data_IF_313464403479
#
_entry.id   IF_313464403479
#
_cell.length_a   1.000
_cell.length_b   1.000
_cell.length_c   1.000
_cell.angle_alpha   90.00
_cell.angle_beta   90.00
_cell.angle_gamma   90.00
#
_symmetry.space_group_name_H-M   'P 1'
#
loop_
_entity.id
_entity.type
_entity.pdbx_description
1 polymer ?
#
# COMPACT_ATOMS: atom_id res chain seq x y z
N UNK A 1 19.03 9.34 -28.87
CA UNK A 1 17.84 8.57 -28.71
C UNK A 1 17.00 9.43 -28.06
N UNK A 2 15.60 9.81 -28.90
CA UNK A 2 14.59 10.15 -28.09
C UNK A 2 13.47 9.49 -27.16
N UNK A 3 13.82 9.13 -26.09
CA UNK A 3 12.77 7.65 -25.40
C UNK A 3 11.93 8.71 -25.14
N UNK A 4 10.92 7.40 -25.30
CA UNK A 4 9.38 7.94 -24.11
C UNK A 4 9.22 7.98 -22.81
N UNK A 5 8.52 8.44 -22.08
CA UNK A 5 7.96 8.24 -20.55
C UNK A 5 7.45 6.74 -20.42
N UNK A 6 8.08 6.35 -19.55
CA UNK A 6 6.83 5.04 -18.68
C UNK A 6 5.78 5.56 -18.59
N UNK A 7 5.41 6.22 -18.84
CA UNK A 7 3.38 6.44 -18.85
C UNK A 7 3.15 6.26 -20.41
N UNK A 8 3.68 6.23 -21.44
CA UNK A 8 3.70 6.69 -22.83
C UNK A 8 3.68 4.95 -22.81
N UNK A 9 4.91 4.44 -22.63
CA UNK A 9 4.67 3.04 -22.85
C UNK A 9 3.55 2.40 -22.06
N UNK A 10 2.89 2.52 -20.64
CA UNK A 10 1.73 2.21 -20.67
C UNK A 10 0.52 2.67 -20.93
N UNK A 11 0.14 3.63 -21.95
CA UNK A 11 -0.68 3.82 -22.54
C UNK A 11 -0.71 3.48 -24.25
N UNK A 12 0.32 3.52 -24.51
CA UNK A 12 0.62 2.98 -26.18
C UNK A 12 0.85 1.64 -26.31
N UNK A 13 1.56 0.61 -25.30
CA UNK A 13 2.22 -0.39 -25.80
C UNK A 13 1.68 -1.40 -25.26
N UNK A 14 1.38 -1.07 -23.74
CA UNK A 14 0.63 -2.19 -22.75
C UNK A 14 -0.52 -1.17 -22.02
N UNK A 15 -1.73 -0.94 -22.64
CA UNK A 15 -2.51 -0.59 -22.26
C UNK A 15 -3.68 -1.05 -21.38
N UNK A 16 -3.54 -2.89 -21.29
CA UNK A 16 -3.81 -4.19 -20.39
C UNK A 16 -3.62 -3.54 -19.02
N UNK A 17 -2.32 -2.92 -19.12
CA UNK A 17 -1.37 -3.32 -17.64
C UNK A 17 -2.36 -3.04 -16.32
N UNK A 18 -2.68 -3.75 -15.02
CA UNK A 18 -3.13 -3.13 -14.32
C UNK A 18 -2.27 -2.25 -13.13
N UNK A 19 -1.42 -1.73 -13.66
CA UNK A 19 -1.02 -0.66 -13.10
C UNK A 19 -1.22 1.22 -13.19
N UNK A 20 -1.59 1.53 -12.08
CA UNK A 20 -2.81 2.66 -12.08
C UNK A 20 -1.83 3.98 -12.87
N UNK A 21 -2.25 4.40 -13.22
CA UNK A 21 -1.42 5.53 -14.42
C UNK A 21 -1.67 6.66 -13.35
N UNK A 22 -2.45 6.88 -12.42
CA UNK A 22 -2.41 8.19 -11.44
C UNK A 22 -2.57 7.69 -9.96
N UNK A 23 -1.52 7.88 -9.60
CA UNK A 23 -0.82 7.42 -7.69
C UNK A 23 0.10 8.68 -7.28
N UNK A 24 0.08 8.91 -6.49
CA UNK A 24 0.82 9.90 -5.12
C UNK A 24 2.05 9.15 -5.35
N UNK A 25 2.04 7.83 -4.74
CA UNK A 25 3.82 6.99 -4.61
C UNK A 25 3.15 5.48 -5.17
N UNK A 26 4.27 5.36 -5.74
CA UNK A 26 4.85 3.98 -6.30
C UNK A 26 5.88 3.14 -5.49
N UNK A 27 6.12 2.29 -4.88
CA UNK A 27 7.16 1.93 -3.96
C UNK A 27 6.87 0.75 -2.69
N UNK A 28 7.83 0.48 -1.80
CA UNK A 28 7.68 -0.42 -1.16
C UNK A 28 6.80 0.40 0.43
N UNK A 29 5.74 0.35 1.22
CA UNK A 29 5.51 0.55 1.83
C UNK A 29 5.63 0.27 3.58
N UNK A 30 6.97 1.06 4.05
CA UNK A 30 7.94 0.31 5.27
C UNK A 30 7.44 0.93 6.39
N UNK A 31 6.78 -0.14 7.43
CA UNK A 31 6.79 0.06 9.01
C UNK A 31 8.20 0.82 9.51
N UNK A 32 7.92 2.10 10.12
CA UNK A 32 8.67 2.97 10.93
C UNK A 32 9.64 2.19 12.13
N UNK A 33 8.80 1.33 12.93
CA UNK A 33 9.16 0.47 13.78
C UNK A 33 9.95 -0.80 13.69
N UNK A 34 9.46 -1.82 12.84
CA UNK A 34 9.88 -3.05 12.60
C UNK A 34 11.07 -3.13 11.71
N UNK A 35 11.13 -2.14 10.80
CA UNK A 35 11.46 -1.70 9.62
C UNK A 35 11.52 -2.92 8.47
N UNK A 36 10.18 -3.49 8.51
CA UNK A 36 9.70 -4.49 7.49
C UNK A 36 8.54 -3.22 6.68
N UNK A 37 8.20 -4.12 5.55
CA UNK A 37 7.25 -3.76 4.34
C UNK A 37 6.07 -4.30 4.41
N UNK A 38 4.93 -4.09 3.74
CA UNK A 38 3.97 -4.81 3.51
C UNK A 38 4.74 -5.62 2.33
N UNK A 39 4.00 -6.69 2.00
CA UNK A 39 4.19 -8.15 1.57
C UNK A 39 2.78 -8.59 1.32
N UNK A 40 2.73 -8.81 -0.19
CA UNK A 40 1.39 -9.92 -0.36
C UNK A 40 1.76 -11.49 -0.24
N UNK A 41 2.82 -11.26 -0.18
CA UNK A 41 3.49 -12.78 0.26
C UNK A 41 3.25 -13.88 -0.91
N UNK A 42 3.04 -12.92 -2.02
CA UNK A 42 2.16 -14.09 -3.68
C UNK A 42 0.93 -14.78 -3.36
N UNK A 43 0.07 -14.15 -2.18
CA UNK A 43 -1.11 -14.87 -1.78
C UNK A 43 -2.13 -13.77 -2.77
N UNK A 44 -3.12 -14.87 -2.76
CA UNK A 44 -4.76 -14.61 -3.74
C UNK A 44 -5.52 -13.59 -2.85
N UNK A 45 -6.47 -12.93 -3.59
CA UNK A 45 -7.47 -12.06 -3.13
C UNK A 45 -8.65 -12.94 -1.79
N UNK A 46 -8.38 -12.41 -1.15
CA UNK A 46 -9.32 -13.11 0.29
C UNK A 46 -8.00 -13.43 0.70
N UNK A 47 -7.38 -13.15 1.10
CA UNK A 47 -6.43 -13.31 1.90
C UNK A 47 -5.19 -12.49 2.60
N UNK A 48 -4.80 -12.24 3.89
CA UNK A 48 -4.77 -11.11 4.91
C UNK A 48 -3.45 -10.99 3.89
N UNK A 49 -2.55 -9.15 4.23
CA UNK A 49 -1.61 -9.05 3.81
C UNK A 49 -0.41 -9.25 4.64
N UNK A 50 1.12 -9.36 4.46
CA UNK A 50 1.94 -9.97 5.44
C UNK A 50 2.87 -8.86 5.80
N UNK A 51 3.65 -8.44 6.93
CA UNK A 51 4.87 -8.07 6.94
C UNK A 51 6.29 -8.74 6.27
N UNK A 52 7.18 -8.27 5.50
CA UNK A 52 8.40 -8.87 5.53
C UNK A 52 9.74 -8.15 5.59
N UNK A 53 11.35 -8.60 5.67
CA UNK A 53 11.87 -7.73 5.72
C UNK A 53 12.11 -7.06 4.36
N UNK A 54 12.56 -5.94 4.22
CA UNK A 54 12.51 -4.80 2.72
C UNK A 54 13.21 -5.21 1.84
N UNK A 55 13.63 -6.20 1.11
CA UNK A 55 14.26 -6.75 0.08
C UNK A 55 14.51 -5.57 -0.85
N UNK A 56 14.06 -4.68 -1.54
CA UNK A 56 13.93 -3.78 -2.27
C UNK A 56 14.62 -4.22 -3.19
N UNK A 57 13.74 -5.32 -3.90
CA UNK A 57 14.00 -6.03 -5.08
C UNK A 57 12.14 -6.06 -6.23
N UNK A 58 11.52 -5.08 -5.90
CA UNK A 58 10.02 -5.06 -6.37
C UNK A 58 8.84 -6.37 -6.15
N UNK A 59 8.35 -6.59 -7.46
CA UNK A 59 7.04 -7.35 -7.22
C UNK A 59 6.04 -7.80 -6.10
N UNK A 60 6.22 -8.75 -5.13
CA UNK A 60 5.15 -8.54 -3.82
C UNK A 60 5.68 -7.34 -2.86
N UNK A 61 6.34 -6.37 -2.77
CA UNK A 61 6.42 -5.44 -2.07
C UNK A 61 6.38 -3.84 -2.96
N UNK A 62 5.47 -4.09 -3.66
CA UNK A 62 5.35 -3.12 -4.68
C UNK A 62 3.92 -2.45 -4.28
N UNK A 63 3.61 -1.55 -3.92
CA UNK A 63 2.30 -0.71 -3.78
C UNK A 63 2.60 0.94 -4.30
N UNK A 64 0.99 0.45 -5.08
CA UNK A 64 0.67 2.31 -5.08
C UNK A 64 -0.37 2.70 -5.27
N UNK A 65 -0.04 4.25 -4.06
CA UNK A 65 -1.22 4.28 -3.52
C UNK A 65 -1.52 5.57 -4.19
N UNK A 66 -3.14 5.35 -4.47
CA UNK A 66 -3.49 5.72 -5.86
C UNK A 66 -4.30 7.32 -5.48
N UNK A 67 -4.64 8.17 -6.83
CA UNK A 67 -5.44 8.99 -6.05
C UNK A 67 -6.84 8.92 -5.79
N UNK A 68 -7.22 7.67 -5.84
CA UNK A 68 -8.72 7.11 -5.83
C UNK A 68 -8.46 6.57 -4.33
N UNK A 69 -7.90 6.83 -3.46
CA UNK A 69 -7.57 6.13 -2.15
C UNK A 69 -6.99 5.06 -2.09
N UNK A 70 -6.40 4.53 -2.55
CA UNK A 70 -6.56 3.02 -2.84
C UNK A 70 -4.95 2.72 -2.78
N UNK A 71 -4.57 1.66 -1.50
CA UNK A 71 -3.35 0.98 -1.96
C UNK A 71 -3.37 -0.60 -2.24
N UNK A 72 -2.53 -0.23 -3.75
CA UNK A 72 -2.88 -1.43 -4.53
C UNK A 72 -1.37 -2.02 -4.86
N UNK A 73 -1.69 -3.37 -5.39
CA UNK A 73 -0.61 -4.15 -6.03
C UNK A 73 -1.23 -5.10 -7.07
N UNK A 74 -0.44 -4.91 -7.94
CA UNK A 74 -1.45 -5.41 -9.50
C UNK A 74 -2.69 -4.90 -9.14
N UNK A 75 -3.34 -6.10 -9.72
CA UNK A 75 -5.16 -5.97 -9.57
C UNK A 75 -5.95 -5.71 -7.98
N UNK A 76 -5.00 -6.01 -6.71
CA UNK A 76 -5.46 -6.09 -5.48
C UNK A 76 -5.15 -4.89 -4.91
N UNK A 77 -6.03 -4.52 -3.90
CA UNK A 77 -6.52 -3.43 -3.16
C UNK A 77 -6.46 -4.32 -1.48
N UNK A 78 -5.72 -2.89 -0.58
CA UNK A 78 -5.62 -3.54 0.54
C UNK A 78 -7.24 -3.33 1.39
N UNK A 79 -7.47 -4.14 2.01
CA UNK A 79 -9.34 -3.88 2.41
C UNK A 79 -9.23 -4.55 3.80
N UNK A 80 -10.31 -3.90 4.35
CA UNK A 80 -10.30 -3.49 5.82
C UNK A 80 -12.16 -3.72 5.82
N UNK A 81 -12.40 -4.94 6.26
CA UNK A 81 -13.98 -5.09 6.99
C UNK A 81 -14.22 -4.44 8.15
N UNK A 82 -13.33 -4.69 9.26
CA UNK A 82 -13.95 -4.57 10.74
C UNK A 82 -12.37 -2.98 11.35
N UNK A 83 -12.98 -2.95 12.30
CA UNK A 83 -12.23 -1.65 12.77
C UNK A 83 -10.53 -2.14 13.47
N UNK A 84 -10.65 -3.62 13.35
CA UNK A 84 -9.19 -4.51 13.94
C UNK A 84 -8.84 -5.12 13.13
N UNK A 85 -9.29 -5.48 11.85
CA UNK A 85 -8.79 -6.35 10.82
C UNK A 85 -9.53 -7.66 10.61
N UNK A 86 -8.57 -8.89 9.85
CA UNK A 86 -7.23 -8.35 9.27
C UNK A 86 -7.66 -7.85 8.33
N UNK A 87 -6.18 -7.10 7.76
CA UNK A 87 -6.30 -6.79 6.58
C UNK A 87 -5.74 -7.40 5.70
N UNK A 88 -6.88 -7.42 4.49
CA UNK A 88 -6.58 -8.75 3.55
C UNK A 88 -6.27 -7.84 1.64
N UNK A 89 -5.94 -8.58 1.32
CA UNK A 89 -5.43 -7.91 -0.46
C UNK A 89 -6.97 -8.81 -0.94
N UNK A 90 -7.50 -7.25 -1.54
CA UNK A 90 -8.90 -8.32 -2.20
C UNK A 90 -8.79 -7.42 -3.96
N UNK A 91 -9.45 -8.16 -4.90
CA UNK A 91 -9.43 -7.06 -6.59
C UNK A 91 -10.27 -6.00 -5.84
N UNK A 92 -9.24 -4.98 -6.60
CA UNK A 92 -9.65 -3.39 -6.23
C UNK A 92 -11.20 -3.30 -7.35
N UNK A 93 -12.28 -2.88 -6.32
CA UNK A 93 -13.11 -3.07 -7.04
C UNK A 93 -13.83 -1.25 -7.10
N UNK A 94 -12.81 -0.63 -6.61
CA UNK A 94 -13.24 1.03 -7.17
C UNK A 94 -14.56 1.91 -6.50
N UNK A 95 -14.93 0.94 -5.70
CA UNK A 95 -16.32 1.91 -4.79
C UNK A 95 -15.86 2.50 -3.70
N UNK A 96 -14.65 2.56 -3.04
CA UNK A 96 -14.09 3.11 -1.75
C UNK A 96 -14.26 2.51 -0.67
N UNK A 97 -15.17 2.86 0.37
CA UNK A 97 -15.61 2.43 1.49
C UNK A 97 -14.53 1.39 2.70
N UNK A 98 -14.50 0.16 2.31
CA UNK A 98 -13.76 -1.17 2.76
C UNK A 98 -12.03 -0.78 2.19
N UNK A 99 -12.20 -0.26 1.05
CA UNK A 99 -10.37 -0.07 0.09
C UNK A 99 -10.13 1.20 -0.06
N UNK A 100 -10.43 2.07 0.52
CA UNK A 100 -10.34 3.59 0.63
C UNK A 100 -9.10 3.72 2.17
N UNK A 101 -8.10 3.87 1.80
CA UNK A 101 -7.31 4.76 2.77
C UNK A 101 -6.85 6.02 2.46
N UNK A 102 -6.53 6.79 3.38
CA UNK A 102 -5.80 8.20 3.20
C UNK A 102 -4.43 8.03 4.16
N UNK A 103 -3.44 8.41 3.40
CA UNK A 103 -2.22 8.89 4.06
C UNK A 103 -2.08 10.23 4.33
N UNK A 104 -1.43 9.95 5.13
CA UNK A 104 -1.19 11.81 6.01
C UNK A 104 0.57 11.66 6.17
N UNK A 105 1.23 12.57 4.75
CA UNK A 105 2.33 12.90 5.20
C UNK A 105 3.36 13.26 6.57
N UNK A 106 2.74 13.65 7.04
CA UNK A 106 3.13 14.57 8.22
C UNK A 106 3.10 13.64 9.24
N UNK A 107 2.03 13.08 9.35
CA UNK A 107 1.97 12.09 10.96
C UNK A 107 2.80 10.81 10.84
N UNK A 108 2.84 10.32 8.85
CA UNK A 108 2.97 9.04 8.36
C UNK A 108 2.18 7.83 8.75
N UNK A 109 1.23 8.20 8.69
CA UNK A 109 -0.42 7.53 9.13
C UNK A 109 -0.68 6.76 8.12
N UNK A 110 -1.18 5.39 8.13
CA UNK A 110 -2.21 5.53 6.82
C UNK A 110 -3.65 4.68 7.65
N UNK A 111 -4.49 5.92 7.60
CA UNK A 111 -6.11 5.54 8.03
C UNK A 111 -6.49 5.18 7.02
N UNK A 112 -7.33 4.11 7.64
CA UNK A 112 -8.96 3.21 6.91
C UNK A 112 -9.52 4.13 6.84
N UNK A 113 -10.48 4.52 5.87
CA UNK A 113 -11.27 5.71 5.97
C UNK A 113 -13.03 5.54 6.61
N UNK A 114 -12.91 4.05 6.00
CA UNK A 114 -14.61 3.10 6.46
C UNK A 114 -14.59 3.41 8.44
N UNK A 115 -13.29 2.70 9.06
CA UNK A 115 -13.46 2.96 10.24
C UNK A 115 -12.69 3.50 10.93
N UNK A 116 -11.87 4.45 10.44
CA UNK A 116 -11.09 6.12 10.95
C UNK A 116 -10.07 5.35 11.86
N UNK A 117 -9.65 4.14 11.80
CA UNK A 117 -8.44 3.95 12.49
C UNK A 117 -7.74 3.67 11.57
N UNK A 118 -6.01 3.16 12.06
CA UNK A 118 -4.74 3.39 11.78
C UNK A 118 -4.54 1.91 11.52
N UNK A 119 -3.64 1.95 10.16
CA UNK A 119 -2.63 0.62 9.86
C UNK A 119 -1.40 0.74 10.83
N UNK A 120 -1.52 -0.63 11.64
CA UNK A 120 -0.39 -0.89 12.70
C UNK A 120 0.16 -2.06 12.13
N UNK A 121 1.13 -2.52 13.12
CA UNK A 121 1.64 -3.65 13.13
C UNK A 121 0.84 -4.51 13.91
N UNK A 122 1.71 -5.56 14.20
CA UNK A 122 0.78 -6.42 15.00
C UNK A 122 1.27 -6.55 16.70
N UNK A 123 0.71 -6.57 17.59
CA UNK A 123 1.01 -7.22 18.87
C UNK A 123 2.02 -7.32 18.84
N UNK A 124 2.96 -7.61 19.80
CA UNK A 124 4.18 -8.62 20.21
C UNK A 124 3.41 -10.06 20.41
N UNK A 125 4.49 -10.95 19.51
CA UNK A 125 4.15 -12.27 19.87
C UNK A 125 2.65 -13.15 18.85
N UNK A 126 1.70 -12.29 17.73
CA UNK A 126 1.03 -12.18 17.05
C UNK A 126 1.76 -12.59 15.78
N UNK A 127 0.82 -13.20 14.97
CA UNK A 127 1.53 -13.22 13.38
C UNK A 127 2.52 -11.87 12.85
N UNK A 128 2.96 -12.09 11.73
CA UNK A 128 3.44 -10.69 11.17
C UNK A 128 2.61 -10.66 9.93
N UNK A 129 1.37 -9.86 10.70
CA UNK A 129 0.52 -9.66 9.15
C UNK A 129 -0.25 -8.18 10.41
N UNK A 130 -0.08 -7.09 9.19
CA UNK A 130 -0.76 -5.56 9.99
C UNK A 130 -1.96 -6.06 10.30
N UNK A 131 -2.62 -4.80 11.16
CA UNK A 131 -4.27 -4.85 11.66
C UNK A 131 -4.59 -3.41 11.77
N UNK A 132 -5.53 -3.33 12.39
CA UNK A 132 -5.99 -1.87 12.52
C UNK A 132 -6.41 -1.76 14.15
N UNK A 133 -5.93 -0.39 14.47
CA UNK A 133 -5.98 0.26 15.55
C UNK A 133 -6.27 1.25 15.62
N UNK A 134 -6.58 1.70 16.88
CA UNK A 134 -7.16 3.22 17.18
C UNK A 134 -5.86 4.48 16.83
N UNK A 135 -5.86 5.66 16.23
CA UNK A 135 -4.60 6.23 15.82
C UNK A 135 -4.56 6.61 16.91
N UNK A 136 -3.03 6.71 17.11
CA UNK A 136 -1.77 7.14 17.33
C UNK A 136 -0.51 7.64 17.03
N UNK A 137 -0.49 9.10 17.17
CA UNK A 137 0.58 9.77 16.70
C UNK A 137 2.06 9.57 17.30
N UNK A 138 1.79 8.95 18.62
CA UNK A 138 3.20 8.51 19.42
C UNK A 138 3.72 7.23 19.26
N UNK A 139 2.35 6.03 18.73
CA UNK A 139 3.01 5.17 17.96
C UNK A 139 4.02 5.13 17.27
N UNK A 140 4.94 4.61 17.22
CA UNK A 140 5.77 4.14 15.68
C UNK A 140 5.57 3.08 15.18
N UNK A 141 4.98 2.57 15.26
CA UNK A 141 4.27 0.88 14.86
C UNK A 141 2.59 1.32 13.96
N UNK A 142 2.51 2.45 14.12
CA UNK A 142 1.49 3.09 13.16
C UNK A 142 2.54 4.06 11.98
N UNK A 143 3.73 4.20 12.11
CA UNK A 143 3.87 5.10 11.02
C UNK A 143 4.51 4.50 9.83
N UNK A 144 4.44 4.55 8.94
CA UNK A 144 4.70 3.92 7.29
C UNK A 144 5.39 4.99 6.96
N UNK A 145 6.33 4.68 5.86
CA UNK A 145 7.28 5.54 5.01
C UNK A 145 6.68 5.04 3.50
N UNK A 146 5.85 5.72 2.77
CA UNK A 146 5.63 6.22 1.77
C UNK A 146 6.82 7.29 0.83
N UNK A 147 8.32 6.69 0.53
CA UNK A 147 8.72 8.08 -0.29
C UNK A 147 9.62 7.72 -1.32
N UNK A 148 9.37 8.15 -2.27
CA UNK A 148 9.78 7.83 -3.51
C UNK A 148 11.51 8.08 -3.65
N UNK A 149 12.17 7.17 -3.98
CA UNK A 149 13.73 7.90 -4.16
C UNK A 149 13.32 7.71 -6.05
N UNK A 150 12.60 7.28 -6.64
CA UNK A 150 12.59 7.11 -8.27
C UNK A 150 11.60 8.32 -8.74
N UNK A 151 12.12 9.03 -9.27
CA UNK A 151 11.17 10.16 -10.26
C UNK A 151 10.65 9.26 -11.44
N UNK A 152 9.61 8.66 -11.54
CA UNK A 152 9.45 7.57 -13.21
C UNK A 152 8.42 8.75 -14.37
N UNK A 153 8.62 9.65 -13.75
CA UNK A 153 8.10 11.21 -14.60
C UNK A 153 9.07 11.86 -14.63
N UNK A 154 9.89 10.96 -16.08
CA UNK A 154 10.32 12.92 -16.72
C UNK A 154 9.23 13.44 -17.06
N UNK A 155 9.74 14.56 -16.74
CA UNK A 155 8.98 15.90 -17.06
C UNK A 155 9.22 15.95 -18.13
#
# INVERSE_FOLDING_TARGET
MKCKSFRWYLENIYPESPMPLDYYYLGDVKNVEMKNCLDTMGRRTGETVGLSYCHGLGGNQVFAYTKRQQIMSDDMCLDAASPQGPVKIVRCHGMGGNQAWVYNEETRMIRHTNTGHCLSIPPPGDAAQPVLSPCDTHNSGQKWIMKTKFKWQAS
#
